data_IF_504525135923
#
_entry.id   IF_504525135923
#
_cell.length_a   1.000
_cell.length_b   1.000
_cell.length_c   1.000
_cell.angle_alpha   90.00
_cell.angle_beta   90.00
_cell.angle_gamma   90.00
#
_symmetry.space_group_name_H-M   'P 1'
#
loop_
_entity.id
_entity.type
_entity.pdbx_description
1 polymer ?
#
# COMPACT_ATOMS: atom_id res chain seq x y z
N UNK A 1 -77.18 -0.06 -16.70
CA UNK A 1 -76.83 0.59 -15.18
C UNK A 1 -75.60 -0.39 -14.50
N UNK A 2 -75.07 -1.17 -15.13
CA UNK A 2 -73.28 -1.75 -15.00
C UNK A 2 -72.34 -0.80 -14.97
N UNK A 3 -71.86 0.06 -16.12
CA UNK A 3 -70.51 0.15 -16.10
C UNK A 3 -70.13 1.85 -15.36
N UNK A 4 -70.96 2.00 -14.49
CA UNK A 4 -70.61 3.06 -13.70
C UNK A 4 -70.14 2.59 -12.16
N UNK A 5 -70.98 1.66 -11.59
CA UNK A 5 -70.63 0.65 -10.11
C UNK A 5 -69.02 0.06 -10.61
N UNK A 6 -68.72 -0.34 -11.53
CA UNK A 6 -67.01 -1.52 -11.66
C UNK A 6 -66.45 -0.17 -11.73
N UNK A 7 -66.32 1.03 -12.45
CA UNK A 7 -65.15 2.07 -12.07
C UNK A 7 -64.87 3.02 -11.10
N UNK A 8 -66.32 2.90 -10.28
CA UNK A 8 -66.18 3.58 -8.98
C UNK A 8 -65.19 2.38 -7.72
N UNK A 9 -65.45 1.14 -8.13
CA UNK A 9 -64.68 -0.07 -7.75
C UNK A 9 -63.03 -0.03 -7.89
N UNK A 10 -62.85 0.21 -9.26
CA UNK A 10 -61.55 0.07 -9.77
C UNK A 10 -61.00 1.37 -9.05
N UNK A 11 -61.32 2.78 -9.03
CA UNK A 11 -60.72 3.80 -8.76
C UNK A 11 -60.10 3.45 -6.89
N UNK A 12 -61.24 3.13 -6.13
CA UNK A 12 -60.79 2.78 -4.81
C UNK A 12 -59.93 1.92 -4.77
N UNK A 13 -59.85 0.93 -5.07
CA UNK A 13 -58.72 -0.26 -5.24
C UNK A 13 -57.12 0.08 -5.64
N UNK A 14 -57.46 1.05 -6.43
CA UNK A 14 -56.36 2.17 -7.13
C UNK A 14 -55.66 3.18 -6.64
N UNK A 15 -56.47 4.16 -5.84
CA UNK A 15 -56.18 4.78 -4.90
C UNK A 15 -55.82 4.28 -3.82
N UNK A 16 -56.33 3.16 -3.38
CA UNK A 16 -55.48 2.19 -2.11
C UNK A 16 -54.68 1.93 -2.23
N UNK A 17 -54.32 1.15 -3.62
CA UNK A 17 -53.08 0.59 -3.67
C UNK A 17 -51.75 1.72 -3.36
N UNK A 18 -52.06 2.57 -4.39
CA UNK A 18 -50.49 3.57 -4.04
C UNK A 18 -51.03 4.61 -2.69
N UNK A 19 -51.52 4.65 -1.95
CA UNK A 19 -51.77 4.73 -0.66
C UNK A 19 -51.07 3.97 0.10
N UNK A 20 -50.95 2.99 -0.35
CA UNK A 20 -50.16 1.69 0.89
C UNK A 20 -48.70 1.85 0.56
N UNK A 21 -48.57 2.15 -1.24
CA UNK A 21 -46.92 1.89 -1.93
C UNK A 21 -46.58 3.17 -1.00
N UNK A 22 -47.50 4.76 -1.21
CA UNK A 22 -46.45 5.66 -0.96
C UNK A 22 -46.10 5.71 0.43
N UNK A 23 -46.89 5.13 1.33
CA UNK A 23 -46.51 4.98 2.92
C UNK A 23 -45.60 4.09 3.06
N UNK A 24 -44.93 2.98 2.25
CA UNK A 24 -44.25 2.28 2.28
C UNK A 24 -42.93 2.40 2.23
N UNK A 25 -42.80 3.54 0.81
CA UNK A 25 -41.62 4.35 0.21
C UNK A 25 -41.23 5.89 1.24
N UNK A 26 -42.11 5.84 1.54
CA UNK A 26 -41.65 7.32 2.57
C UNK A 26 -40.96 6.91 3.82
N UNK A 27 -41.13 5.55 4.21
CA UNK A 27 -40.31 5.20 5.48
C UNK A 27 -38.99 4.75 5.18
N UNK A 28 -38.78 4.26 3.98
CA UNK A 28 -37.10 4.07 4.21
C UNK A 28 -36.42 5.55 3.62
N UNK A 29 -37.12 6.36 2.46
CA UNK A 29 -36.32 7.41 1.83
C UNK A 29 -36.32 8.11 3.07
N UNK A 30 -37.17 8.40 4.07
CA UNK A 30 -36.84 9.27 5.26
C UNK A 30 -36.11 8.45 6.10
N UNK A 31 -35.70 7.84 6.15
CA UNK A 31 -34.68 6.94 7.00
C UNK A 31 -33.29 7.36 6.59
N UNK A 32 -33.04 7.06 5.53
CA UNK A 32 -31.84 7.02 4.64
C UNK A 32 -31.50 8.65 4.66
N UNK A 33 -32.25 9.92 4.24
CA UNK A 33 -32.84 10.96 4.61
C UNK A 33 -32.25 11.44 5.86
N UNK A 34 -33.20 10.80 6.59
CA UNK A 34 -32.87 11.06 8.18
C UNK A 34 -31.15 10.60 8.40
N UNK A 35 -30.93 9.91 7.98
CA UNK A 35 -29.43 9.41 8.82
C UNK A 35 -28.23 10.06 8.11
N UNK A 36 -28.83 10.62 7.12
CA UNK A 36 -27.53 11.00 5.96
C UNK A 36 -27.46 12.14 6.56
N UNK A 37 -29.09 13.34 6.83
CA UNK A 37 -29.09 14.15 7.63
C UNK A 37 -28.30 14.51 8.81
N UNK A 38 -28.50 13.15 9.75
CA UNK A 38 -27.78 13.24 10.94
C UNK A 38 -26.20 13.20 10.39
N UNK A 39 -26.18 12.51 9.93
CA UNK A 39 -24.39 12.25 9.75
C UNK A 39 -23.92 13.54 9.26
N UNK A 40 -23.96 14.35 8.63
CA UNK A 40 -23.94 15.30 7.88
C UNK A 40 -23.71 16.66 8.88
N UNK A 41 -24.84 16.53 9.28
CA UNK A 41 -24.98 17.36 10.83
C UNK A 41 -24.70 17.22 12.02
N UNK A 42 -23.88 15.94 11.86
CA UNK A 42 -23.82 15.23 13.14
C UNK A 42 -22.35 16.59 14.15
N UNK A 43 -22.06 16.62 15.74
CA UNK A 43 -21.84 17.48 15.97
C UNK A 43 -20.10 16.48 15.79
N UNK A 44 -18.89 17.49 15.79
CA UNK A 44 -17.89 17.34 15.26
C UNK A 44 -17.07 15.46 16.11
N UNK A 45 -17.75 16.07 17.54
CA UNK A 45 -17.27 14.70 18.40
C UNK A 45 -17.74 13.39 18.16
N UNK A 46 -19.68 13.60 17.22
CA UNK A 46 -20.16 12.32 16.91
C UNK A 46 -19.31 11.91 16.00
N UNK A 47 -18.86 12.78 15.13
CA UNK A 47 -18.21 12.29 13.88
C UNK A 47 -16.38 11.76 14.30
N UNK A 48 -16.51 11.96 14.62
CA UNK A 48 -14.77 11.87 15.32
C UNK A 48 -14.51 10.26 16.04
N UNK A 49 -15.64 9.88 16.91
CA UNK A 49 -15.62 8.52 17.15
C UNK A 49 -16.19 8.01 16.49
N UNK A 50 -16.90 8.00 14.87
CA UNK A 50 -17.51 6.93 14.47
C UNK A 50 -15.99 7.02 13.65
N UNK A 51 -15.16 7.88 13.44
CA UNK A 51 -14.15 7.28 12.47
C UNK A 51 -13.19 6.99 13.04
N UNK A 52 -13.28 6.74 14.78
CA UNK A 52 -12.20 6.51 15.56
C UNK A 52 -12.15 4.77 15.49
N UNK A 53 -13.82 4.41 15.50
CA UNK A 53 -14.53 2.86 15.65
C UNK A 53 -13.76 1.97 14.29
N UNK A 54 -14.08 3.18 13.29
CA UNK A 54 -13.88 2.58 11.78
C UNK A 54 -12.58 2.08 12.23
N UNK A 55 -11.53 2.97 12.77
CA UNK A 55 -10.35 2.84 12.58
C UNK A 55 -9.74 1.69 13.65
N UNK A 56 -10.30 1.09 14.53
CA UNK A 56 -10.37 0.14 15.68
C UNK A 56 -10.26 -1.00 14.75
N UNK A 57 -8.99 -1.09 14.98
CA UNK A 57 -8.70 -3.23 14.64
C UNK A 57 -8.82 -3.89 16.13
N UNK A 58 -9.96 -4.72 15.81
CA UNK A 58 -10.38 -5.65 17.22
C UNK A 58 -9.24 -7.23 16.48
N UNK A 59 -9.04 -7.78 17.35
CA UNK A 59 -8.57 -9.19 17.22
C UNK A 59 -9.17 -10.23 16.33
N UNK A 60 -10.39 -10.14 16.08
CA UNK A 60 -11.07 -10.61 15.16
C UNK A 60 -10.92 -9.92 13.82
N UNK A 61 -10.75 -8.85 13.44
CA UNK A 61 -10.25 -8.39 12.13
C UNK A 61 -8.76 -8.77 11.92
N UNK A 62 -8.07 -8.53 13.12
CA UNK A 62 -6.47 -8.97 12.63
C UNK A 62 -6.54 -10.68 12.34
N UNK A 63 -6.99 -11.25 12.90
CA UNK A 63 -7.42 -12.48 12.54
C UNK A 63 -7.54 -12.97 10.72
N UNK A 64 -9.11 -12.13 10.47
CA UNK A 64 -9.18 -12.14 9.12
C UNK A 64 -8.26 -11.33 8.53
N UNK A 65 -7.28 -10.49 8.23
CA UNK A 65 -6.63 -9.94 7.66
C UNK A 65 -5.34 -10.90 7.98
N UNK A 66 -4.96 -10.96 8.75
CA UNK A 66 -3.59 -12.65 8.51
C UNK A 66 -3.96 -13.67 7.70
N UNK A 67 -5.15 -13.90 7.72
CA UNK A 67 -5.74 -15.27 6.94
C UNK A 67 -5.68 -14.55 5.44
N UNK A 68 -6.38 -13.76 5.03
CA UNK A 68 -6.47 -13.41 3.67
C UNK A 68 -4.62 -13.06 3.15
N UNK A 69 -3.99 -12.49 4.64
CA UNK A 69 -2.57 -12.35 3.73
C UNK A 69 -2.12 -13.59 3.24
N UNK A 70 -1.67 -14.76 4.65
CA UNK A 70 -1.52 -15.77 4.20
C UNK A 70 -1.85 -16.45 2.80
N UNK A 71 -3.39 -16.42 2.80
CA UNK A 71 -3.96 -16.77 1.16
C UNK A 71 -3.52 -16.37 0.28
N UNK A 72 -3.11 -14.75 0.24
CA UNK A 72 -2.58 -14.07 -0.61
C UNK A 72 -0.99 -14.61 -1.06
N UNK A 73 -0.05 -14.89 0.09
CA UNK A 73 1.15 -15.10 -0.39
C UNK A 73 1.46 -16.90 -0.80
N UNK A 74 0.15 -17.43 -0.54
CA UNK A 74 0.24 -18.68 -1.06
C UNK A 74 0.12 -18.82 -2.71
N UNK A 75 -1.12 -18.08 -2.78
CA UNK A 75 -1.11 -17.86 -4.24
C UNK A 75 -0.05 -17.08 -5.42
N UNK A 76 1.00 -16.05 -4.72
CA UNK A 76 1.39 -15.42 -5.41
C UNK A 76 2.97 -16.17 -5.26
N UNK A 77 3.09 -17.55 -4.16
CA UNK A 77 3.94 -18.18 -4.59
C UNK A 77 3.73 -19.39 -5.63
N UNK A 78 2.45 -19.63 -5.92
CA UNK A 78 1.83 -20.51 -7.01
C UNK A 78 2.76 -19.99 -8.84
N UNK A 79 2.12 -21.61 -9.26
CA UNK A 79 3.15 -21.31 -10.24
C UNK A 79 2.38 -20.76 -11.76
N UNK A 80 3.19 -19.53 -12.09
CA UNK A 80 2.45 -18.40 -13.41
C UNK A 80 2.50 -19.15 -14.19
N UNK A 81 2.95 -20.16 -14.87
CA UNK A 81 3.16 -20.85 -16.17
C UNK A 81 2.06 -21.97 -16.35
N UNK A 82 1.24 -22.19 -14.68
CA UNK A 82 0.28 -23.42 -14.85
C UNK A 82 -1.68 -22.84 -14.93
N UNK A 83 -1.48 -21.48 -15.42
CA UNK A 83 -2.55 -21.20 -15.68
C UNK A 83 -2.98 -19.64 -15.71
N UNK A 84 -3.74 -19.35 -17.15
CA UNK A 84 -3.87 -18.45 -17.80
C UNK A 84 -5.36 -17.75 -16.96
N UNK A 85 -6.07 -18.73 -16.09
CA UNK A 85 -7.04 -18.80 -15.81
C UNK A 85 -7.32 -17.88 -13.92
N UNK A 86 -5.97 -18.58 -12.96
CA UNK A 86 -6.07 -17.78 -11.86
C UNK A 86 -5.97 -16.46 -11.72
N UNK A 87 -6.85 -16.02 -10.56
CA UNK A 87 -7.06 -14.54 -10.52
C UNK A 87 -5.56 -14.48 -9.75
N UNK A 88 -4.78 -13.45 -10.52
CA UNK A 88 -3.28 -13.10 -9.97
C UNK A 88 -3.35 -12.64 -8.79
N UNK A 89 -2.66 -12.98 -7.24
CA UNK A 89 -2.26 -12.53 -6.42
C UNK A 89 -1.83 -11.09 -6.23
N UNK A 90 -2.58 -10.28 -5.28
CA UNK A 90 -2.21 -8.84 -4.95
C UNK A 90 -0.55 -9.04 -4.81
N UNK A 91 -0.19 -9.96 -3.95
CA UNK A 91 1.59 -10.07 -3.28
C UNK A 91 2.32 -10.76 -4.31
N UNK A 92 3.42 -10.19 -5.19
CA UNK A 92 4.15 -10.84 -6.31
C UNK A 92 5.14 -11.39 -5.66
N UNK A 93 5.50 -11.64 -4.24
CA UNK A 93 6.11 -12.99 -4.09
C UNK A 93 7.52 -13.31 -4.68
N UNK A 94 7.96 -12.24 -4.86
CA UNK A 94 9.68 -11.72 -6.03
C UNK A 94 10.87 -12.41 -4.82
N UNK A 95 11.16 -13.42 -6.08
CA UNK A 95 12.48 -14.12 -5.74
C UNK A 95 13.77 -13.15 -5.34
N UNK A 96 14.30 -12.84 -4.41
CA UNK A 96 15.62 -12.31 -4.03
C UNK A 96 16.89 -13.16 -4.22
N UNK A 97 16.56 -14.05 -4.80
CA UNK A 97 17.93 -14.96 -4.65
C UNK A 97 19.25 -14.81 -3.55
N UNK A 98 18.40 -14.71 -2.23
CA UNK A 98 19.49 -14.43 -1.04
C UNK A 98 18.55 -16.10 -0.64
N UNK A 99 19.75 -16.54 -0.70
CA UNK A 99 19.20 -18.09 -0.25
C UNK A 99 19.70 -18.85 1.16
N UNK A 100 20.63 -17.77 1.69
CA UNK A 100 21.12 -18.12 3.34
C UNK A 100 20.88 -16.82 4.06
N UNK A 101 21.04 -16.92 5.08
CA UNK A 101 21.12 -15.77 6.84
C UNK A 101 22.45 -15.69 6.86
N UNK A 102 23.09 -14.75 7.07
CA UNK A 102 24.38 -14.41 7.57
C UNK A 102 24.91 -14.95 8.76
N UNK A 103 25.75 -15.85 8.84
CA UNK A 103 26.09 -16.70 9.77
C UNK A 103 27.59 -15.92 11.06
N UNK A 104 28.55 -14.84 9.92
CA UNK A 104 29.14 -14.41 11.28
C UNK A 104 30.12 -14.47 10.51
N UNK A 105 30.61 -15.22 9.51
CA UNK A 105 32.09 -15.69 9.15
C UNK A 105 32.41 -14.53 8.01
N UNK A 106 31.50 -13.75 7.41
CA UNK A 106 31.48 -12.93 6.47
C UNK A 106 33.15 -11.75 6.63
N UNK A 107 33.83 -12.04 5.62
CA UNK A 107 34.81 -10.98 5.94
C UNK A 107 35.16 -9.98 4.23
N UNK A 108 35.78 -9.03 4.75
CA UNK A 108 36.36 -8.37 3.67
C UNK A 108 35.26 -6.88 3.40
N UNK A 109 36.09 -5.89 2.61
CA UNK A 109 35.47 -4.75 2.40
C UNK A 109 33.91 -4.10 1.32
N UNK A 110 32.78 -4.27 1.53
CA UNK A 110 32.30 -3.79 1.19
C UNK A 110 31.40 -2.67 0.68
N UNK A 111 30.90 -1.85 -0.36
CA UNK A 111 30.45 -0.35 -0.62
C UNK A 111 28.82 -1.21 -0.70
N UNK A 112 27.89 -0.25 -0.01
CA UNK A 112 26.53 -0.55 -0.20
C UNK A 112 26.13 1.11 -0.72
N UNK A 113 25.22 0.97 -1.52
CA UNK A 113 24.41 1.57 -1.58
C UNK A 113 22.77 1.79 -1.42
N UNK A 114 21.80 2.53 -1.07
CA UNK A 114 20.72 2.38 -0.40
C UNK A 114 20.06 3.84 -0.86
N UNK A 115 19.05 3.70 -1.59
CA UNK A 115 18.03 4.66 -1.75
C UNK A 115 16.88 4.14 -1.87
N UNK A 116 16.49 5.42 -0.19
CA UNK A 116 15.28 4.69 -0.01
C UNK A 116 14.73 6.37 0.75
N UNK A 117 13.53 6.80 0.13
CA UNK A 117 12.51 7.90 0.31
C UNK A 117 12.93 9.01 -0.13
N UNK A 118 13.80 10.03 0.92
CA UNK A 118 14.02 11.23 0.18
C UNK A 118 16.07 11.58 0.18
N UNK A 119 16.45 10.27 1.14
CA UNK A 119 17.59 10.33 0.80
C UNK A 119 18.62 8.87 -0.14
N UNK A 120 20.09 9.40 -0.55
CA UNK A 120 20.71 8.32 -0.94
C UNK A 120 21.74 8.19 0.06
N UNK A 121 22.28 6.97 0.22
CA UNK A 121 23.18 6.60 1.19
C UNK A 121 24.40 5.73 0.46
N UNK A 122 25.89 5.92 1.14
CA UNK A 122 26.53 5.36 0.69
C UNK A 122 27.52 5.06 1.90
N UNK A 123 27.52 3.74 2.08
CA UNK A 123 28.57 3.11 3.03
C UNK A 123 29.64 2.45 2.75
N UNK A 124 30.87 2.51 3.42
CA UNK A 124 31.84 1.57 2.59
C UNK A 124 31.88 0.39 4.56
N UNK A 125 31.72 -0.78 4.51
CA UNK A 125 31.46 -1.43 5.27
C UNK A 125 33.00 -2.74 5.44
N UNK A 126 33.89 -2.66 6.36
CA UNK A 126 34.53 -3.75 6.55
C UNK A 126 34.24 -4.78 7.48
N UNK A 127 34.03 -5.94 6.80
CA UNK A 127 33.47 -7.09 8.06
C UNK A 127 34.38 -8.11 8.41
N UNK A 128 35.59 -8.69 9.21
CA UNK A 128 35.71 -8.81 9.73
C UNK A 128 36.18 -10.56 10.53
N UNK A 129 34.80 -11.21 10.43
CA UNK A 129 34.26 -12.24 10.56
C UNK A 129 34.02 -11.95 12.64
N UNK A 130 34.04 -12.86 12.80
CA UNK A 130 32.82 -13.38 14.14
C UNK A 130 32.10 -12.26 14.43
N UNK A 131 30.98 -12.45 13.72
CA UNK A 131 30.15 -11.12 13.78
C UNK A 131 30.57 -9.24 13.96
N UNK A 132 32.02 -9.67 13.99
CA UNK A 132 32.36 -8.06 13.59
C UNK A 132 32.14 -7.01 12.43
N UNK A 133 31.83 -5.86 12.68
CA UNK A 133 31.99 -5.43 10.98
C UNK A 133 32.25 -4.24 11.70
N UNK A 134 33.09 -2.92 11.19
CA UNK A 134 33.24 -1.63 10.80
C UNK A 134 32.62 -1.07 9.78
N UNK A 135 32.23 0.25 10.08
CA UNK A 135 31.34 0.69 9.15
C UNK A 135 32.22 2.37 9.51
N UNK A 136 33.65 2.44 8.18
CA UNK A 136 34.59 3.65 8.41
C UNK A 136 34.02 4.80 7.50
N UNK A 137 33.16 4.49 6.77
CA UNK A 137 32.80 6.49 6.07
C UNK A 137 31.22 5.89 5.91
N UNK A 138 30.39 6.88 6.21
CA UNK A 138 28.73 7.10 5.56
C UNK A 138 29.18 9.10 4.77
N UNK A 139 28.26 8.84 3.49
CA UNK A 139 27.96 10.06 3.15
C UNK A 139 26.47 9.51 2.99
N UNK A 140 25.37 10.47 3.21
CA UNK A 140 24.01 10.78 3.05
C UNK A 140 23.80 12.44 2.29
N UNK A 141 23.54 12.10 1.33
CA UNK A 141 22.59 13.23 0.11
C UNK A 141 21.39 13.07 0.36
N UNK A 142 20.64 14.08 0.13
CA UNK A 142 19.05 14.49 -0.04
C UNK A 142 19.03 14.26 -1.04
N UNK A 143 17.89 14.03 -1.93
CA UNK A 143 18.19 13.66 -3.00
C UNK A 143 16.91 15.01 -3.65
N UNK A 144 17.46 15.99 -4.52
CA UNK A 144 16.21 16.83 -4.77
C UNK A 144 15.50 16.52 -5.84
N UNK A 145 14.50 17.40 -5.80
CA UNK A 145 13.00 17.12 -6.18
C UNK A 145 12.89 16.74 -7.64
N UNK A 146 14.16 17.38 -8.30
CA UNK A 146 14.59 16.89 -9.89
C UNK A 146 14.81 15.83 -9.94
N UNK A 147 15.60 14.81 -9.33
CA UNK A 147 16.01 13.76 -9.30
C UNK A 147 14.83 12.61 -9.03
N UNK A 148 13.76 13.08 -7.97
CA UNK A 148 12.83 12.13 -7.73
C UNK A 148 11.44 12.16 -8.42
N UNK A 149 11.78 13.54 -9.23
CA UNK A 149 10.23 13.06 -10.39
C UNK A 149 11.24 13.49 -12.23
N UNK A 150 12.21 12.86 -12.01
CA UNK A 150 12.90 13.37 -13.62
C UNK A 150 12.27 11.69 -13.92
N UNK A 151 11.71 11.08 -15.27
CA UNK A 151 11.87 10.62 -16.28
C UNK A 151 12.88 10.33 -17.22
N UNK A 152 14.07 10.93 -16.69
CA UNK A 152 15.04 10.60 -17.74
C UNK A 152 16.87 9.60 -16.39
N UNK A 153 16.13 8.39 -16.82
CA UNK A 153 16.90 7.66 -16.11
C UNK A 153 18.63 7.58 -16.17
N UNK A 154 18.91 8.18 -17.10
CA UNK A 154 20.51 8.39 -17.66
C UNK A 154 20.76 9.68 -16.59
N UNK A 155 20.31 10.83 -16.48
CA UNK A 155 20.69 11.61 -15.66
C UNK A 155 20.50 11.24 -14.05
N UNK A 156 19.24 10.60 -13.86
CA UNK A 156 19.80 9.69 -12.18
C UNK A 156 20.45 8.96 -11.95
N UNK A 157 20.91 7.91 -12.84
CA UNK A 157 21.97 6.91 -12.59
C UNK A 157 23.42 7.70 -12.77
N UNK A 158 23.62 8.44 -13.34
CA UNK A 158 24.48 9.67 -13.64
C UNK A 158 25.31 10.14 -12.48
N UNK A 159 24.04 10.92 -11.68
CA UNK A 159 23.88 11.50 -10.37
C UNK A 159 24.50 10.38 -8.91
N UNK A 160 23.82 9.30 -9.46
CA UNK A 160 24.28 8.26 -8.49
C UNK A 160 25.59 7.45 -8.57
N UNK A 161 26.02 7.23 -9.45
CA UNK A 161 27.30 7.28 -9.94
C UNK A 161 28.32 8.45 -9.22
N UNK A 162 28.24 9.36 -9.56
CA UNK A 162 29.11 10.71 -9.53
C UNK A 162 29.58 10.46 -8.14
N UNK A 163 27.84 10.60 -6.86
CA UNK A 163 28.17 10.34 -5.45
C UNK A 163 28.84 9.00 -4.99
N UNK A 164 28.85 7.82 -5.44
CA UNK A 164 29.24 6.75 -5.02
C UNK A 164 30.85 7.14 -5.64
N UNK A 165 31.07 7.46 -6.63
CA UNK A 165 32.79 7.97 -6.76
C UNK A 165 33.37 9.09 -5.89
N UNK A 166 32.78 10.37 -5.68
CA UNK A 166 33.14 10.80 -4.26
C UNK A 166 33.61 10.15 -3.28
N UNK A 167 31.99 9.32 -2.96
CA UNK A 167 32.63 8.65 -1.42
C UNK A 167 33.93 7.77 -1.71
N UNK A 168 34.01 7.00 -2.77
CA UNK A 168 35.23 6.23 -2.71
C UNK A 168 36.34 6.39 -2.71
N UNK A 169 36.42 7.92 -3.40
CA UNK A 169 38.00 8.94 -3.46
C UNK A 169 38.04 9.44 -2.69
N UNK A 170 37.13 9.89 -1.14
CA UNK A 170 37.37 9.95 -0.44
C UNK A 170 37.58 8.87 0.95
N UNK A 171 37.45 7.83 1.00
CA UNK A 171 37.64 6.91 2.01
C UNK A 171 38.49 5.76 1.24
N UNK A 172 39.37 5.70 -0.09
CA UNK A 172 40.05 4.92 -0.95
C UNK A 172 40.22 5.25 -2.10
N UNK A 173 41.09 6.52 -1.87
CA UNK A 173 41.24 7.12 -3.67
C UNK A 173 42.21 6.20 -4.06
N UNK A 174 43.05 5.05 -3.95
CA UNK A 174 43.70 3.96 -4.54
C UNK A 174 42.49 3.32 -5.45
N UNK A 175 41.56 2.66 -4.75
CA UNK A 175 40.70 2.06 -4.84
C UNK A 175 40.12 2.19 -6.49
N UNK A 176 40.16 3.23 -7.05
CA UNK A 176 39.77 4.05 -8.09
C UNK A 176 40.58 3.70 -9.52
N UNK A 177 41.96 4.06 -9.02
CA UNK A 177 42.78 4.04 -9.86
C UNK A 177 43.60 2.69 -10.34
N UNK A 178 42.76 1.26 -9.96
CA UNK A 178 42.55 0.09 -10.39
C UNK A 178 41.74 -0.20 -11.72
N UNK A 179 41.03 0.78 -11.79
CA UNK A 179 40.04 1.07 -13.01
C UNK A 179 39.53 2.27 -14.39
N UNK A 180 40.84 2.74 -14.07
CA UNK A 180 41.69 3.68 -14.74
C UNK A 180 42.54 3.54 -15.47
#
# INVERSE_FOLDING_TARGET
MSQVSENSALRKVVQSKYFWMSLGLMTASSMIFYDWYRDRYAKPEVRYERIQVDWQLSTMRMFKIRKAFLEEMEQGLEDKTASNLVKKSSLKMIPSNVVKVPNGTETGVFYTLDWGGSNYRVLKIEFKGKNQKTISKETRIKISEEFQKTDNKDKLFKHLVLVLKDHIQQCDPDRLKKFS
#
